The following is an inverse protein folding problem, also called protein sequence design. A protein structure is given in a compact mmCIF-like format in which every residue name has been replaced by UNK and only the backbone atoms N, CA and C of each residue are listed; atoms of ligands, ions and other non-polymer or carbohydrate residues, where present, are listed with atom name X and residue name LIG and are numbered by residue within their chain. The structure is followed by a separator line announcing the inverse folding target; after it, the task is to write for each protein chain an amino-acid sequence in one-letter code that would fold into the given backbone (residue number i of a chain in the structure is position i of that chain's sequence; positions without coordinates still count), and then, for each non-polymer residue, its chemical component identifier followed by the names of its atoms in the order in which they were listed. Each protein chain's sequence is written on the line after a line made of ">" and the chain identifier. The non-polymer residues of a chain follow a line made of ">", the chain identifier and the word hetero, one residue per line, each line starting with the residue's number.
data_IF_321568013505
#
_entry.id   IF_321568013505
#
_cell.length_a   1.000
_cell.length_b   1.000
_cell.length_c   1.000
_cell.angle_alpha   90.00
_cell.angle_beta   90.00
_cell.angle_gamma   90.00
#
_symmetry.space_group_name_H-M   'P 1'
#
loop_
_entity.id
_entity.type
_entity.pdbx_description
1 polymer ?
#
# COMPACT_ATOMS: atom_id res chain seq x y z
N UNK A 1 -0.86 11.27 3.33
CA UNK A 1 0.44 11.33 4.19
C UNK A 1 0.16 12.19 5.67
N UNK A 2 0.54 11.82 6.37
CA UNK A 2 0.63 12.19 7.65
C UNK A 2 2.21 12.58 8.07
N UNK A 3 1.80 13.88 8.36
CA UNK A 3 3.04 14.86 8.35
C UNK A 3 3.25 15.35 10.23
N UNK A 4 4.14 15.30 10.78
CA UNK A 4 4.11 15.42 12.43
C UNK A 4 5.29 16.49 12.61
N UNK A 5 5.33 17.46 13.04
CA UNK A 5 5.78 18.56 13.10
C UNK A 5 6.55 19.00 15.02
N UNK A 6 7.81 18.65 14.81
CA UNK A 6 8.64 18.90 16.28
C UNK A 6 9.14 20.50 16.43
N UNK A 7 8.81 21.05 17.31
CA UNK A 7 9.05 22.21 17.47
C UNK A 7 10.57 22.13 18.07
N UNK A 8 11.65 22.65 17.45
CA UNK A 8 13.25 22.65 17.79
C UNK A 8 13.36 24.46 18.55
N UNK A 9 14.96 24.43 18.42
CA UNK A 9 15.20 25.89 19.61
C UNK A 9 14.62 26.81 18.92
N UNK A 10 14.31 28.07 19.18
CA UNK A 10 14.14 29.26 18.62
C UNK A 10 12.90 28.94 18.01
N UNK A 11 12.86 29.50 16.36
CA UNK A 11 11.80 29.24 15.35
C UNK A 11 12.38 28.11 14.46
N UNK A 12 13.27 27.47 14.46
CA UNK A 12 13.48 26.16 14.16
C UNK A 12 11.84 25.37 14.44
N UNK A 13 11.63 24.13 12.85
CA UNK A 13 10.69 23.57 13.20
C UNK A 13 11.29 22.06 12.11
N UNK A 14 11.00 20.82 12.85
CA UNK A 14 11.27 19.68 12.24
C UNK A 14 9.99 18.99 11.93
N UNK A 15 9.83 18.70 10.38
CA UNK A 15 8.62 17.88 10.39
C UNK A 15 9.30 16.51 9.68
N UNK A 16 8.56 15.78 10.00
CA UNK A 16 8.65 14.21 9.98
C UNK A 16 7.47 13.58 9.15
N UNK A 17 7.83 12.78 8.28
CA UNK A 17 6.99 12.24 7.31
C UNK A 17 7.52 10.90 6.28
N UNK A 18 6.58 9.97 6.44
CA UNK A 18 7.52 8.57 5.99
C UNK A 18 9.10 8.50 6.11
N UNK A 19 9.81 8.25 5.80
CA UNK A 19 11.65 8.11 6.08
C UNK A 19 12.36 9.79 6.33
N UNK A 20 11.50 10.81 5.83
CA UNK A 20 11.75 11.63 5.34
C UNK A 20 11.98 12.87 6.66
N UNK A 21 13.04 13.45 7.15
CA UNK A 21 12.99 14.78 7.79
C UNK A 21 13.51 15.94 7.53
N UNK A 22 12.53 17.38 7.31
CA UNK A 22 12.37 18.18 6.66
C UNK A 22 12.74 19.39 8.45
N UNK A 23 13.97 20.23 7.76
CA UNK A 23 14.29 21.66 9.10
C UNK A 23 13.69 22.40 8.62
N UNK A 24 13.01 23.25 9.12
CA UNK A 24 12.37 24.81 8.35
C UNK A 24 12.83 25.74 9.49
N UNK A 25 13.58 26.99 9.27
CA UNK A 25 13.92 28.09 9.96
C UNK A 25 13.29 29.15 9.63
N UNK A 26 13.15 30.25 10.02
CA UNK A 26 12.70 32.00 9.42
C UNK A 26 14.48 32.07 9.49
N UNK A 27 14.33 33.51 8.48
CA UNK A 27 15.76 34.13 8.04
C UNK A 27 15.97 35.11 9.66
N UNK A 28 17.47 35.55 10.07
CA UNK A 28 17.30 36.13 10.89
C UNK A 28 16.51 37.89 11.01
N UNK A 29 16.28 38.15 9.74
CA UNK A 29 15.14 39.39 9.59
C UNK A 29 14.09 39.35 10.79
N UNK A 30 13.74 37.76 10.54
CA UNK A 30 12.00 37.69 11.59
C UNK A 30 12.83 36.61 12.52
N UNK A 31 14.00 37.18 13.21
CA UNK A 31 14.50 36.80 14.35
C UNK A 31 14.80 34.82 14.74
N UNK A 32 14.79 34.45 13.64
CA UNK A 32 15.38 32.76 13.19
C UNK A 32 16.81 33.03 13.11
N UNK A 33 17.09 31.79 12.98
CA UNK A 33 18.65 31.42 12.83
C UNK A 33 18.89 31.58 11.48
N UNK A 34 18.23 31.71 10.90
CA UNK A 34 18.60 31.27 9.17
C UNK A 34 19.48 29.69 8.48
N UNK A 35 18.66 29.02 9.49
CA UNK A 35 19.94 27.90 9.46
C UNK A 35 19.20 26.47 8.29
N UNK A 36 18.60 27.04 7.78
CA UNK A 36 17.10 26.21 7.17
C UNK A 36 16.24 27.51 6.26
N UNK A 37 16.03 26.51 5.17
CA UNK A 37 14.55 27.80 4.27
C UNK A 37 13.40 27.47 5.18
N UNK A 38 12.81 28.83 4.73
CA UNK A 38 11.57 29.03 5.37
C UNK A 38 10.67 28.07 5.04
N UNK A 39 9.43 27.36 5.66
CA UNK A 39 8.12 26.87 5.32
C UNK A 39 7.51 26.94 4.13
N UNK A 40 7.43 28.18 3.61
CA UNK A 40 7.15 28.85 2.25
C UNK A 40 8.19 28.84 1.01
N UNK A 41 9.00 28.69 1.59
CA UNK A 41 10.17 28.19 0.59
C UNK A 41 10.85 26.85 -0.38
N UNK A 42 10.64 26.14 1.08
CA UNK A 42 10.14 24.56 0.48
C UNK A 42 8.83 24.55 -0.61
N UNK A 43 7.45 24.94 0.13
CA UNK A 43 6.81 25.29 -1.44
C UNK A 43 6.94 25.81 -2.92
N UNK A 44 7.67 26.72 -2.46
CA UNK A 44 7.73 27.40 -3.75
C UNK A 44 9.07 26.31 -4.51
N UNK A 45 10.01 25.75 -3.83
CA UNK A 45 10.72 24.87 -4.31
C UNK A 45 10.08 23.68 -4.98
N UNK A 46 9.21 23.27 -4.24
CA UNK A 46 8.65 21.99 -4.54
C UNK A 46 7.88 22.29 -6.17
N UNK A 47 7.82 23.27 -6.82
CA UNK A 47 6.78 23.76 -7.80
C UNK A 47 7.80 23.58 -8.63
N UNK A 48 9.33 24.41 -8.40
CA UNK A 48 9.80 24.13 -9.36
C UNK A 48 10.48 22.65 -9.54
N UNK A 49 10.43 21.71 -8.39
CA UNK A 49 11.29 20.37 -8.43
C UNK A 49 10.03 19.62 -9.04
N UNK A 50 8.69 19.52 -8.94
CA UNK A 50 8.07 18.95 -9.62
C UNK A 50 7.84 19.29 -11.01
N UNK A 51 7.81 20.61 -11.96
CA UNK A 51 7.97 20.85 -13.24
C UNK A 51 8.74 20.26 -13.96
N UNK A 52 10.27 20.22 -12.96
CA UNK A 52 11.68 19.38 -13.29
C UNK A 52 11.35 17.92 -13.59
N UNK A 53 11.03 17.05 -12.45
CA UNK A 53 10.00 15.87 -12.40
C UNK A 53 10.02 15.28 -13.39
N UNK A 54 8.85 16.33 -14.37
CA UNK A 54 7.95 15.86 -15.47
C UNK A 54 8.69 16.25 -16.58
N UNK A 55 9.92 17.12 -16.59
CA UNK A 55 11.04 16.95 -17.97
C UNK A 55 11.33 15.61 -18.01
N UNK A 56 11.93 15.67 -16.83
CA UNK A 56 13.05 14.11 -16.76
C UNK A 56 11.90 12.89 -17.22
N UNK A 57 11.08 12.69 -16.38
CA UNK A 57 9.95 12.07 -16.69
C UNK A 57 10.04 11.35 -18.41
N UNK A 58 9.24 12.39 -19.16
CA UNK A 58 9.34 12.84 -20.45
C UNK A 58 10.47 12.13 -21.02
N UNK A 59 11.69 12.64 -20.69
CA UNK A 59 13.13 12.49 -21.33
C UNK A 59 13.51 11.35 -21.21
N UNK A 60 13.57 10.34 -19.96
CA UNK A 60 13.45 9.15 -19.70
C UNK A 60 12.94 7.86 -20.31
N UNK A 61 11.41 8.54 -20.84
CA UNK A 61 10.92 7.93 -21.82
C UNK A 61 10.36 7.34 -22.91
N UNK A 62 11.73 8.55 -22.98
CA UNK A 62 12.00 8.77 -24.85
C UNK A 62 13.64 8.34 -24.98
N UNK A 63 14.46 8.48 -24.16
CA UNK A 63 15.70 8.12 -24.20
C UNK A 63 16.30 9.69 -24.64
N UNK A 64 15.68 11.08 -23.95
CA UNK A 64 16.12 11.77 -24.55
C UNK A 64 17.34 12.59 -23.01
N UNK A 65 18.48 13.18 -23.16
CA UNK A 65 19.27 13.64 -22.36
C UNK A 65 18.45 14.75 -21.85
N UNK A 66 18.84 15.06 -20.42
CA UNK A 66 18.52 15.78 -19.46
C UNK A 66 19.60 16.97 -19.51
N UNK A 67 21.11 16.45 -20.30
CA UNK A 67 22.26 17.08 -20.20
C UNK A 67 21.30 18.74 -21.17
N UNK A 68 22.32 19.96 -20.16
CA UNK A 68 21.65 21.27 -20.74
C UNK A 68 20.05 21.89 -20.88
N UNK A 69 19.00 20.99 -20.21
CA UNK A 69 17.88 21.12 -20.39
C UNK A 69 18.05 22.10 -18.60
N UNK A 70 17.83 22.95 -18.50
CA UNK A 70 17.59 23.84 -17.57
C UNK A 70 16.31 24.93 -16.97
N UNK A 71 16.11 24.39 -15.63
CA UNK A 71 14.41 25.04 -15.20
C UNK A 71 14.94 26.15 -14.01
N UNK A 72 13.97 27.05 -14.38
CA UNK A 72 13.90 28.32 -13.03
C UNK A 72 12.68 28.42 -12.83
N UNK A 73 12.60 28.80 -11.66
CA UNK A 73 10.73 29.47 -11.13
C UNK A 73 11.36 30.85 -10.83
N UNK A 74 10.58 32.17 -10.80
CA UNK A 74 10.35 33.56 -10.45
C UNK A 74 9.06 33.73 -9.85
N UNK A 75 8.68 34.58 -9.25
CA UNK A 75 7.23 34.50 -8.32
C UNK A 75 7.45 36.31 -8.53
N UNK A 76 5.89 36.65 -9.23
CA UNK A 76 5.76 37.73 -9.34
C UNK A 76 4.78 38.23 -8.71
N UNK A 77 5.12 38.96 -7.95
CA UNK A 77 3.84 39.10 -6.23
C UNK A 77 3.18 40.66 -6.96
N UNK A 78 1.49 39.97 -6.55
CA UNK A 78 0.55 41.23 -6.91
C UNK A 78 1.10 42.55 -6.20
N UNK A 79 1.15 43.87 -6.31
CA UNK A 79 1.08 44.85 -5.34
C UNK A 79 0.09 45.30 -4.37
N UNK A 80 -1.02 44.91 -5.09
CA UNK A 80 -2.49 45.28 -3.86
C UNK A 80 -2.51 43.67 -3.05
N UNK A 81 -1.80 42.39 -3.00
CA UNK A 81 -2.59 41.28 -2.99
C UNK A 81 -1.25 40.36 -2.46
N UNK A 82 -0.45 40.34 -1.35
CA UNK A 82 0.86 39.79 -1.55
C UNK A 82 0.72 38.23 -1.54
N UNK A 83 -0.77 37.76 -1.26
CA UNK A 83 -0.81 36.28 -1.58
C UNK A 83 -1.47 36.37 -2.90
N UNK A 84 -1.35 37.16 -3.94
CA UNK A 84 -2.00 36.74 -5.32
C UNK A 84 -0.43 36.41 -5.68
N UNK A 85 0.08 35.83 -6.36
CA UNK A 85 1.52 35.53 -7.19
C UNK A 85 1.01 34.46 -8.50
N UNK A 86 2.10 35.34 -9.38
CA UNK A 86 2.36 34.21 -10.05
C UNK A 86 3.91 33.43 -10.11
N UNK A 87 3.53 32.19 -10.08
CA UNK A 87 4.69 31.63 -10.22
C UNK A 87 5.12 31.14 -11.88
N UNK A 88 5.86 32.13 -12.13
CA UNK A 88 6.55 32.14 -13.69
C UNK A 88 7.62 30.66 -13.53
N UNK A 89 7.28 29.22 -14.53
CA UNK A 89 8.47 28.94 -14.65
C UNK A 89 9.12 28.65 -15.76
N UNK A 90 10.08 28.76 -16.05
CA UNK A 90 10.81 29.31 -17.30
C UNK A 90 11.80 27.83 -17.72
N UNK A 91 11.79 27.12 -18.80
CA UNK A 91 12.48 26.15 -19.37
C UNK A 91 13.53 26.37 -20.58
N UNK A 92 14.62 26.45 -19.99
CA UNK A 92 15.53 26.31 -21.52
C UNK A 92 16.33 25.08 -21.77
N UNK A 93 15.63 24.98 -23.08
CA UNK A 93 15.95 23.35 -23.94
C UNK A 93 16.95 23.33 -24.96
N UNK A 94 18.09 22.91 -24.97
CA UNK A 94 18.95 23.08 -25.83
C UNK A 94 18.77 22.66 -27.37
N UNK A 95 19.40 23.37 -28.12
CA UNK A 95 18.87 23.39 -29.56
C UNK A 95 18.27 22.12 -30.41
N UNK A 96 19.33 20.86 -29.80
CA UNK A 96 19.38 19.22 -30.44
C UNK A 96 17.85 19.15 -30.17
N UNK A 97 16.76 19.40 -29.76
CA UNK A 97 15.76 18.93 -29.06
C UNK A 97 14.47 19.39 -29.78
N UNK A 98 13.65 18.13 -31.14
CA UNK A 98 12.74 18.52 -31.91
C UNK A 98 11.79 19.06 -31.80
N UNK A 99 10.86 19.87 -32.06
CA UNK A 99 9.88 20.35 -32.28
C UNK A 99 9.09 20.11 -31.38
N UNK A 100 8.55 18.31 -31.57
CA UNK A 100 7.68 18.12 -30.87
C UNK A 100 8.13 17.75 -29.85
N UNK A 101 9.05 17.23 -29.43
CA UNK A 101 9.73 16.79 -28.06
C UNK A 101 9.54 18.00 -27.10
N UNK A 102 9.85 19.17 -27.75
CA UNK A 102 9.67 20.51 -26.69
C UNK A 102 8.48 20.69 -26.24
N UNK A 103 7.55 20.54 -27.57
CA UNK A 103 6.30 20.85 -26.74
C UNK A 103 5.62 19.74 -26.52
N UNK A 104 6.22 18.13 -25.79
CA UNK A 104 5.93 17.59 -25.40
C UNK A 104 6.12 17.50 -23.61
N UNK A 105 7.70 18.67 -23.61
CA UNK A 105 8.25 19.17 -22.41
C UNK A 105 7.62 19.71 -21.88
N UNK A 106 6.89 20.76 -22.78
CA UNK A 106 5.66 21.80 -21.85
C UNK A 106 4.21 20.54 -21.76
N UNK A 107 4.16 20.13 -22.43
CA UNK A 107 2.96 19.36 -21.69
C UNK A 107 2.93 18.44 -20.80
N UNK A 108 4.05 18.07 -20.68
CA UNK A 108 4.60 17.57 -19.31
C UNK A 108 4.67 18.19 -18.09
N UNK A 109 5.15 19.34 -18.27
CA UNK A 109 5.25 20.03 -16.91
C UNK A 109 3.54 20.75 -16.84
N UNK A 110 2.76 20.49 -17.74
CA UNK A 110 1.63 21.32 -17.37
C UNK A 110 0.85 20.32 -16.90
N UNK A 111 1.26 18.99 -15.89
CA UNK A 111 0.54 18.00 -15.27
C UNK A 111 1.32 17.69 -13.98
N UNK A 112 2.29 18.74 -13.92
CA UNK A 112 2.94 18.96 -12.61
C UNK A 112 1.77 19.08 -11.18
N UNK A 113 2.02 18.11 -10.03
CA UNK A 113 0.69 17.79 -9.22
C UNK A 113 1.08 18.92 -8.17
N UNK A 114 2.09 19.40 -7.68
CA UNK A 114 2.08 20.50 -7.10
C UNK A 114 1.51 21.95 -7.79
N UNK A 115 1.35 22.31 -8.71
CA UNK A 115 0.72 23.19 -9.91
C UNK A 115 -1.30 22.95 -9.89
N UNK A 116 -1.13 21.86 -10.39
CA UNK A 116 -2.40 20.99 -10.32
C UNK A 116 -3.04 21.25 -9.21
N UNK A 117 -2.89 20.77 -7.84
CA UNK A 117 -3.31 21.17 -6.65
C UNK A 117 -3.45 22.80 -6.51
N UNK A 118 -2.73 23.35 -6.29
CA UNK A 118 -2.13 25.08 -6.31
C UNK A 118 -3.84 25.26 -6.96
N UNK A 119 -3.52 25.09 -8.23
CA UNK A 119 -5.25 25.62 -9.58
C UNK A 119 -6.43 24.59 -9.07
N UNK A 120 -6.38 23.88 -8.32
CA UNK A 120 -7.48 23.54 -7.71
C UNK A 120 -7.94 24.01 -6.79
N UNK A 121 -7.02 24.67 -5.98
CA UNK A 121 -7.37 25.46 -4.43
C UNK A 121 -7.84 24.25 -3.74
N UNK A 122 -7.09 23.89 -2.68
CA UNK A 122 -7.39 22.76 -1.80
C UNK A 122 -7.65 24.01 -0.38
N UNK A 123 -8.76 23.06 0.30
CA UNK A 123 -9.72 23.91 1.21
C UNK A 123 -8.30 23.20 2.91
N UNK A 124 -7.82 24.96 3.64
CA UNK A 124 -7.36 24.41 4.70
C UNK A 124 -8.80 24.15 5.98
N UNK A 125 -8.47 22.84 6.54
CA UNK A 125 -9.26 23.20 7.60
C UNK A 125 -8.79 23.04 8.83
N UNK A 126 -9.02 23.48 9.82
CA UNK A 126 -7.99 23.83 10.60
C UNK A 126 -9.22 23.39 12.18
N UNK A 127 -8.55 22.71 12.80
CA UNK A 127 -9.63 21.99 14.21
C UNK A 127 -8.38 21.67 15.30
N UNK A 128 -8.97 21.76 16.60
CA UNK A 128 -8.01 21.83 17.58
C UNK A 128 -8.52 20.04 18.51
N UNK A 129 -7.83 18.97 18.34
CA UNK A 129 -7.98 17.98 18.92
C UNK A 129 -6.95 17.75 20.14
N UNK A 130 -8.21 16.95 21.07
CA UNK A 130 -7.75 16.70 22.31
C UNK A 130 -6.40 15.56 22.41
N UNK A 131 -6.03 14.77 20.96
CA UNK A 131 -4.90 14.07 21.25
C UNK A 131 -4.96 13.48 19.18
N UNK A 132 -3.38 13.60 18.71
CA UNK A 132 -3.72 13.82 17.27
C UNK A 132 -3.36 12.18 17.41
N UNK A 133 -3.35 11.49 17.93
CA UNK A 133 -3.39 9.88 17.62
C UNK A 133 -4.77 9.24 18.06
N UNK A 134 -5.50 9.98 18.79
CA UNK A 134 -7.39 9.14 18.51
C UNK A 134 -7.58 9.49 17.87
N UNK A 135 -7.65 10.40 16.47
CA UNK A 135 -8.67 11.08 15.63
C UNK A 135 -7.95 10.12 14.42
N UNK A 136 -7.55 9.05 14.51
CA UNK A 136 -6.60 8.07 13.28
C UNK A 136 -7.41 8.09 11.82
N UNK A 137 -8.86 7.79 12.01
CA UNK A 137 -9.27 7.60 10.68
C UNK A 137 -10.22 9.07 10.29
N UNK A 138 -9.82 10.50 10.68
CA UNK A 138 -10.28 11.51 10.22
C UNK A 138 -9.83 11.63 8.28
N UNK A 139 -8.88 10.81 8.12
CA UNK A 139 -7.87 10.62 7.10
C UNK A 139 -8.71 10.23 6.07
N UNK A 140 -9.83 9.47 6.23
CA UNK A 140 -10.46 8.94 5.01
C UNK A 140 -11.11 9.44 4.17
N UNK A 141 -11.57 10.67 4.70
CA UNK A 141 -12.13 11.88 3.88
C UNK A 141 -13.85 11.39 3.10
N UNK A 142 -13.97 10.28 3.03
CA UNK A 142 -15.37 9.55 2.94
C UNK A 142 -15.41 9.39 4.73
N UNK A 143 -16.69 10.34 5.20
CA UNK A 143 -17.51 9.64 6.51
C UNK A 143 -18.93 9.00 5.27
N UNK A 144 -19.28 8.14 5.76
CA UNK A 144 -20.07 7.87 4.59
C UNK A 144 -21.50 8.22 5.51
N UNK A 145 -22.54 9.04 4.77
CA UNK A 145 -23.53 8.89 5.67
C UNK A 145 -24.29 7.72 6.55
N UNK A 146 -24.60 7.37 7.62
CA UNK A 146 -25.04 6.09 7.91
C UNK A 146 -26.64 6.34 7.51
N UNK A 147 -27.09 6.93 6.80
CA UNK A 147 -28.37 7.50 6.13
C UNK A 147 -29.00 6.29 4.94
N UNK A 148 -27.80 6.26 4.82
CA UNK A 148 -27.65 5.76 3.33
C UNK A 148 -27.12 4.26 2.97
N UNK A 149 -28.14 3.31 2.67
CA UNK A 149 -27.36 1.76 2.88
C UNK A 149 -27.63 0.98 1.05
N UNK A 150 -26.40 1.17 0.67
CA UNK A 150 -26.28 0.84 -0.58
C UNK A 150 -25.40 -0.36 -0.56
N UNK A 151 -26.51 -1.72 -1.14
CA UNK A 151 -26.37 -2.96 -1.06
C UNK A 151 -25.64 -3.45 -2.87
N UNK A 152 -24.89 -4.57 -2.98
CA UNK A 152 -23.57 -4.91 -4.05
C UNK A 152 -24.39 -6.41 -3.99
N UNK A 153 -24.14 -6.83 -5.02
CA UNK A 153 -24.35 -8.39 -5.23
C UNK A 153 -23.23 -9.08 -4.97
N UNK A 154 -23.47 -10.15 -3.59
CA UNK A 154 -23.10 -10.90 -3.10
C UNK A 154 -21.96 -10.58 -1.86
N UNK A 155 -22.63 -9.03 -1.01
CA UNK A 155 -22.23 -8.98 -0.12
C UNK A 155 -23.06 -8.72 1.04
N UNK A 156 -22.92 -9.19 2.00
CA UNK A 156 -24.09 -9.36 2.91
C UNK A 156 -24.49 -8.12 3.91
N UNK A 157 -23.36 -7.04 4.05
CA UNK A 157 -23.62 -5.55 4.68
C UNK A 157 -23.85 -5.07 3.68
N UNK A 158 -24.63 -3.31 3.80
CA UNK A 158 -24.41 -2.10 3.07
C UNK A 158 -22.39 -1.77 2.90
N UNK A 159 -22.29 -1.22 2.12
CA UNK A 159 -21.24 -0.58 1.70
C UNK A 159 -20.39 0.04 3.03
N UNK A 160 -21.46 1.13 3.49
CA UNK A 160 -21.26 2.29 4.43
C UNK A 160 -21.22 1.74 5.79
N UNK A 161 -21.85 0.42 6.26
CA UNK A 161 -22.04 0.12 7.24
C UNK A 161 -19.98 -0.60 7.30
N UNK A 162 -19.56 -1.68 6.00
CA UNK A 162 -18.48 -2.43 5.94
C UNK A 162 -17.53 -1.57 6.39
N UNK A 163 -17.41 0.09 5.58
CA UNK A 163 -16.51 0.67 5.15
C UNK A 163 -16.86 1.14 6.92
N UNK A 164 -17.26 1.26 7.63
CA UNK A 164 -17.55 1.96 8.89
C UNK A 164 -16.78 0.52 10.61
N UNK A 165 -16.97 -0.51 10.31
CA UNK A 165 -16.90 -1.58 10.45
C UNK A 165 -15.45 -1.72 10.92
N UNK A 166 -14.94 -2.21 9.26
CA UNK A 166 -13.46 -2.45 8.69
C UNK A 166 -12.91 -1.38 9.30
N UNK A 167 -13.39 -0.01 9.27
CA UNK A 167 -12.14 1.72 9.42
C UNK A 167 -12.40 1.22 10.95
N UNK A 168 -13.53 0.77 11.93
CA UNK A 168 -12.89 0.81 13.27
C UNK A 168 -12.50 -0.14 13.49
N UNK A 169 -12.13 -1.38 12.93
CA UNK A 169 -11.14 -2.69 13.17
C UNK A 169 -9.59 -2.01 13.13
N UNK A 170 -9.57 -1.34 12.24
CA UNK A 170 -7.89 -0.90 11.93
C UNK A 170 -8.05 0.18 12.74
N UNK A 171 -8.90 1.07 13.49
CA UNK A 171 -8.44 2.05 14.03
C UNK A 171 -7.83 1.61 15.91
N UNK A 172 -8.70 0.37 15.90
CA UNK A 172 -8.90 -0.11 17.16
C UNK A 172 -7.52 -1.14 17.30
N UNK A 173 -6.91 -1.22 16.23
CA UNK A 173 -5.37 -1.53 16.76
C UNK A 173 -4.21 -0.85 16.55
N UNK A 174 -4.82 0.58 16.23
CA UNK A 174 -4.04 1.37 16.43
C UNK A 174 -3.31 1.52 14.77
N UNK A 175 -4.08 0.97 13.54
CA UNK A 175 -3.92 0.79 12.31
C UNK A 175 -4.31 2.20 12.54
N UNK A 176 -3.33 3.18 11.15
CA UNK A 176 -4.19 4.67 10.95
C UNK A 176 -4.09 4.45 9.21
N UNK A 177 -5.14 3.98 8.53
CA UNK A 177 -5.49 4.69 7.27
C UNK A 177 -5.21 6.21 6.70
N UNK A 178 -4.27 5.46 5.38
CA UNK A 178 -4.76 7.24 4.58
C UNK A 178 -4.70 6.53 3.08
N UNK A 179 -5.36 7.14 2.63
CA UNK A 179 -5.62 7.48 1.21
C UNK A 179 -4.48 8.21 0.29
N UNK A 180 -3.77 7.13 -0.54
CA UNK A 180 -2.93 7.80 -1.07
C UNK A 180 -2.99 8.21 -2.39
N UNK A 181 -4.27 7.59 -3.40
CA UNK A 181 -4.61 8.19 -4.44
C UNK A 181 -6.21 7.51 -4.85
N UNK A 182 -6.72 8.26 -5.63
CA UNK A 182 -7.82 7.93 -6.51
C UNK A 182 -7.36 7.84 -7.57
N UNK A 183 -8.13 6.29 -8.42
CA UNK A 183 -8.53 6.99 -9.95
C UNK A 183 -10.25 6.55 -10.08
N UNK A 184 -10.19 7.36 -11.40
CA UNK A 184 -11.77 6.60 -11.44
C UNK A 184 -11.65 7.09 -13.50
N UNK A 185 -10.88 6.16 -14.16
CA UNK A 185 -10.59 6.31 -15.52
C UNK A 185 -11.62 6.54 -16.61
N UNK A 186 -12.74 5.49 -15.97
CA UNK A 186 -13.89 5.85 -17.16
C UNK A 186 -15.23 5.36 -15.94
N UNK A 187 -15.99 5.43 -16.60
CA UNK A 187 -17.39 5.49 -15.61
C UNK A 187 -17.65 4.19 -15.25
N UNK A 188 -18.01 4.36 -13.63
CA UNK A 188 -18.22 2.93 -12.75
C UNK A 188 -17.32 2.36 -12.74
N UNK A 189 -15.97 2.27 -12.88
CA UNK A 189 -14.23 2.04 -12.44
C UNK A 189 -13.89 2.81 -11.90
N UNK A 190 -13.59 2.38 -10.74
CA UNK A 190 -12.63 3.16 -9.73
C UNK A 190 -11.74 2.00 -8.89
N UNK A 191 -10.45 2.94 -8.42
CA UNK A 191 -9.22 2.01 -8.07
C UNK A 191 -9.17 3.06 -6.39
N UNK A 192 -8.71 2.85 -5.42
CA UNK A 192 -7.67 3.59 -4.38
C UNK A 192 -6.81 2.78 -4.17
N UNK A 193 -5.81 3.67 -3.56
CA UNK A 193 -4.73 2.69 -3.07
C UNK A 193 -4.68 3.43 -1.60
N UNK A 194 -4.79 2.93 -0.61
CA UNK A 194 -4.72 3.25 0.76
C UNK A 194 -2.99 2.00 1.55
N UNK A 195 -2.37 3.20 2.66
CA UNK A 195 -1.73 2.66 3.11
C UNK A 195 -1.33 2.86 4.62
N UNK A 196 -1.01 2.46 5.59
CA UNK A 196 -0.79 2.73 6.76
C UNK A 196 -0.14 4.01 7.42
N UNK A 197 -0.10 4.75 7.67
CA UNK A 197 0.34 6.31 7.53
C UNK A 197 1.94 5.93 8.94
N UNK A 198 1.93 5.28 9.55
CA UNK A 198 3.27 4.64 10.03
C UNK A 198 4.03 3.73 9.64
N UNK A 199 3.15 2.90 8.87
CA UNK A 199 4.53 1.79 7.78
C UNK A 199 3.64 2.20 6.56
N UNK A 200 4.34 3.05 5.50
CA UNK A 200 4.16 3.10 4.46
C UNK A 200 3.88 1.60 3.24
N UNK A 201 4.98 0.54 3.53
CA UNK A 201 5.23 -0.98 3.33
C UNK A 201 3.83 -1.46 3.64
N UNK A 202 3.23 -1.09 4.45
CA UNK A 202 1.75 -1.65 4.53
C UNK A 202 0.92 -0.87 3.73
N UNK A 203 0.68 -1.81 2.12
CA UNK A 203 -0.48 -0.87 1.55
C UNK A 203 -1.62 -1.67 0.73
N UNK A 204 -2.53 -1.61 0.28
CA UNK A 204 -3.67 -2.60 -0.34
C UNK A 204 -4.17 -1.37 -1.72
N UNK A 205 -4.62 -2.65 -2.37
CA UNK A 205 -5.47 -1.60 -3.46
C UNK A 205 -6.97 -1.91 -3.42
N UNK A 206 -7.87 -1.16 -3.75
CA UNK A 206 -9.22 -1.42 -3.81
C UNK A 206 -9.81 -1.39 -4.58
N UNK A 207 -10.50 -1.93 -5.68
CA UNK A 207 -11.01 -2.11 -6.89
C UNK A 207 -13.09 -2.26 -6.65
N UNK A 208 -13.75 -1.42 -7.71
CA UNK A 208 -15.14 -1.05 -7.54
C UNK A 208 -16.14 -0.17 -8.49
N UNK A 209 -17.23 -0.85 -8.29
CA UNK A 209 -18.26 0.31 -9.89
C UNK A 209 -18.28 1.85 -8.74
N UNK A 210 -18.30 2.22 -7.97
CA UNK A 210 -18.62 3.00 -7.10
C UNK A 210 -16.91 3.45 -5.69
N UNK A 211 -17.32 4.94 -5.84
CA UNK A 211 -15.99 5.37 -4.96
C UNK A 211 -15.76 4.33 -3.51
N UNK A 212 -17.61 3.94 -3.04
CA UNK A 212 -17.29 3.43 -1.61
C UNK A 212 -17.23 1.57 -1.87
N UNK A 213 -17.26 1.22 -2.97
CA UNK A 213 -17.15 0.16 -3.14
C UNK A 213 -15.33 -0.50 -3.55
N UNK A 214 -15.06 0.47 -3.76
CA UNK A 214 -13.78 0.74 -4.00
C UNK A 214 -12.90 0.51 -2.85
N UNK A 215 -13.35 2.05 -1.65
CA UNK A 215 -12.98 1.81 -0.17
C UNK A 215 -13.41 0.44 0.54
N UNK A 216 -14.43 -0.10 0.19
CA UNK A 216 -14.54 -1.18 0.79
C UNK A 216 -13.91 -2.65 0.47
N UNK A 217 -13.34 -2.59 -0.87
CA UNK A 217 -12.15 -3.35 -1.33
C UNK A 217 -11.07 -3.34 -0.79
N UNK A 218 -10.71 -2.23 -0.32
CA UNK A 218 -9.51 -2.38 -0.30
C UNK A 218 -8.92 -2.11 1.06
N UNK A 219 -10.41 -1.74 2.11
CA UNK A 219 -10.04 -1.96 3.71
C UNK A 219 -10.18 -3.68 4.03
N UNK A 220 -11.26 -4.31 3.20
CA UNK A 220 -11.26 -5.78 2.97
C UNK A 220 -9.90 -6.58 2.91
N UNK A 221 -9.14 -5.92 1.87
CA UNK A 221 -7.84 -6.32 1.76
C UNK A 221 -7.05 -6.43 2.27
N UNK A 222 -7.16 -5.29 3.25
CA UNK A 222 -6.07 -4.81 4.10
C UNK A 222 -6.12 -5.32 5.36
N UNK A 223 -7.46 -5.55 6.04
CA UNK A 223 -7.59 -6.68 6.91
C UNK A 223 -7.27 -8.33 6.81
N UNK A 224 -7.64 -8.54 5.34
CA UNK A 224 -6.98 -9.66 4.90
C UNK A 224 -5.64 -10.10 4.65
N UNK A 225 -4.81 -9.52 4.44
CA UNK A 225 -3.30 -9.32 4.40
C UNK A 225 -2.85 -9.10 5.85
N UNK A 226 -3.32 -7.97 6.64
CA UNK A 226 -2.60 -8.20 8.03
C UNK A 226 -3.24 -9.57 8.60
N UNK A 227 -4.31 -10.29 8.61
CA UNK A 227 -4.81 -11.10 9.07
C UNK A 227 -4.29 -12.97 8.66
N UNK A 228 -3.71 -12.49 7.84
CA UNK A 228 -2.42 -14.00 7.10
C UNK A 228 -1.00 -13.17 7.27
N UNK A 229 -0.60 -12.57 7.85
CA UNK A 229 1.06 -11.91 8.05
C UNK A 229 1.27 -11.52 6.53
N UNK A 230 1.09 -11.34 5.68
CA UNK A 230 0.82 -11.21 4.19
C UNK A 230 1.82 -10.00 3.89
N UNK A 231 1.70 -9.23 4.94
CA UNK A 231 2.72 -7.63 4.62
C UNK A 231 4.04 -8.05 4.57
N UNK A 232 4.56 -9.04 5.87
CA UNK A 232 5.70 -9.56 5.83
C UNK A 232 6.51 -11.00 5.40
N UNK A 233 5.48 -11.51 4.13
CA UNK A 233 5.64 -12.50 3.67
C UNK A 233 7.27 -12.35 3.16
N UNK A 234 8.19 -13.65 2.81
CA UNK A 234 9.56 -13.65 2.69
C UNK A 234 10.41 -12.75 3.73
N UNK A 235 9.99 -12.22 4.21
CA UNK A 235 11.09 -11.16 5.21
C UNK A 235 11.31 -11.97 6.92
N UNK A 236 12.65 -11.83 7.34
CA UNK A 236 12.93 -12.34 8.45
C UNK A 236 12.62 -11.65 9.64
N UNK A 237 12.09 -12.08 10.14
CA UNK A 237 11.41 -10.90 11.42
C UNK A 237 12.32 -10.91 12.49
N UNK A 238 13.72 -11.45 12.69
CA UNK A 238 14.37 -10.75 13.47
C UNK A 238 14.30 -11.87 14.65
N UNK A 239 15.72 -12.04 15.52
CA UNK A 239 15.85 -13.11 16.62
C UNK A 239 14.84 -13.14 17.62
N UNK A 240 14.70 -11.84 17.98
CA UNK A 240 13.46 -11.75 19.08
C UNK A 240 12.44 -12.51 18.83
N UNK A 241 11.50 -12.04 17.71
CA UNK A 241 10.37 -12.89 17.25
C UNK A 241 10.25 -14.75 16.99
N UNK A 242 11.96 -14.86 16.01
CA UNK A 242 12.02 -16.27 16.17
C UNK A 242 12.47 -16.79 17.36
N UNK A 243 12.26 -16.49 18.82
CA UNK A 243 12.23 -16.71 20.08
C UNK A 243 11.22 -16.88 20.48
N UNK A 244 10.19 -16.26 20.61
CA UNK A 244 9.24 -15.91 20.89
C UNK A 244 8.17 -17.28 21.18
N UNK A 245 7.18 -17.17 21.75
CA UNK A 245 6.50 -17.86 22.26
C UNK A 245 5.36 -18.87 20.86
N UNK A 246 5.45 -17.87 20.33
CA UNK A 246 4.75 -17.85 18.48
C UNK A 246 5.82 -17.15 17.98
N UNK A 247 5.71 -17.50 16.17
CA UNK A 247 6.06 -16.55 15.45
C UNK A 247 5.01 -16.25 14.73
N UNK A 248 3.86 -16.85 14.14
CA UNK A 248 2.53 -16.80 13.27
C UNK A 248 1.62 -16.66 13.44
N UNK A 249 0.99 -17.37 14.71
CA UNK A 249 -0.05 -17.59 15.12
C UNK A 249 -0.15 -18.54 16.35
N UNK A 250 -0.89 -17.70 17.82
CA UNK A 250 -0.72 -19.06 19.28
C UNK A 250 -1.00 -20.15 18.62
N UNK A 251 -2.14 -20.82 17.86
CA UNK A 251 -2.05 -22.56 17.65
C UNK A 251 -1.39 -22.41 16.21
N UNK A 252 -0.08 -22.05 16.45
CA UNK A 252 0.73 -22.93 15.54
C UNK A 252 1.85 -24.11 16.07
N UNK A 253 2.13 -24.59 15.18
CA UNK A 253 2.52 -26.10 15.87
C UNK A 253 4.31 -25.98 15.46
N UNK A 254 5.09 -26.24 16.34
CA UNK A 254 6.57 -26.80 15.93
C UNK A 254 7.46 -28.01 16.05
N UNK A 255 7.80 -28.42 14.80
CA UNK A 255 8.16 -29.65 14.23
C UNK A 255 8.85 -29.51 14.33
N UNK A 256 10.00 -31.01 15.07
CA UNK A 256 11.33 -31.27 15.27
C UNK A 256 11.99 -32.01 14.01
N UNK A 257 12.91 -31.27 13.32
CA UNK A 257 13.41 -32.29 12.01
C UNK A 257 13.28 -33.75 12.50
N UNK A 258 13.44 -34.53 11.66
CA UNK A 258 13.64 -35.90 11.66
C UNK A 258 14.91 -36.79 11.84
N UNK A 259 15.34 -37.78 12.03
CA UNK A 259 16.39 -38.46 11.88
C UNK A 259 17.03 -38.40 10.29
N UNK A 260 18.09 -37.95 10.45
CA UNK A 260 19.15 -37.82 8.77
C UNK A 260 18.00 -36.65 7.83
N UNK A 261 17.53 -35.67 8.61
CA UNK A 261 16.73 -34.58 7.86
C UNK A 261 15.24 -35.22 7.31
N UNK A 262 14.80 -36.26 7.91
CA UNK A 262 13.21 -36.80 7.36
C UNK A 262 12.41 -35.86 8.01
N UNK A 263 11.10 -35.96 7.05
CA UNK A 263 9.89 -35.22 7.11
C UNK A 263 9.32 -35.66 8.71
N UNK A 264 9.16 -34.42 9.41
CA UNK A 264 7.81 -35.49 10.98
C UNK A 264 6.83 -35.79 10.17
N UNK A 265 6.37 -37.07 10.88
CA UNK A 265 4.73 -38.15 10.37
C UNK A 265 4.12 -37.43 10.58
N UNK A 266 3.97 -36.31 11.68
CA UNK A 266 2.73 -35.71 12.05
C UNK A 266 2.40 -34.34 11.32
N UNK A 267 3.10 -33.97 10.17
CA UNK A 267 3.22 -32.72 9.59
C UNK A 267 2.56 -33.30 7.71
N UNK A 268 1.50 -32.72 7.25
CA UNK A 268 0.67 -32.88 6.06
C UNK A 268 -0.15 -34.02 6.07
N UNK A 269 -0.74 -34.38 4.92
CA UNK A 269 -1.46 -35.96 4.69
C UNK A 269 -1.34 -36.70 3.72
N UNK A 270 -1.41 -37.51 3.41
CA UNK A 270 -1.18 -38.54 2.92
C UNK A 270 -0.76 -38.11 1.24
N UNK A 271 -2.12 -37.69 1.34
CA UNK A 271 -2.71 -36.76 -0.05
C UNK A 271 -1.41 -35.50 -0.07
N UNK A 272 -1.53 -34.31 0.36
CA UNK A 272 -0.58 -33.18 0.19
C UNK A 272 0.84 -34.51 -0.13
N UNK A 273 0.99 -35.34 0.78
CA UNK A 273 2.27 -35.83 0.22
C UNK A 273 2.73 -36.68 -1.57
N UNK A 274 1.60 -36.76 -1.91
CA UNK A 274 2.10 -37.35 -3.01
C UNK A 274 1.74 -36.06 -3.90
N UNK A 275 1.57 -34.86 -3.49
CA UNK A 275 1.86 -33.33 -4.26
C UNK A 275 3.19 -32.74 -4.30
N UNK A 276 3.41 -32.46 -3.05
CA UNK A 276 4.52 -31.70 -2.69
C UNK A 276 5.78 -33.08 -2.49
N UNK A 277 5.93 -34.15 -2.47
CA UNK A 277 7.16 -35.04 -2.04
C UNK A 277 6.70 -36.71 -2.97
N UNK A 278 6.47 -36.33 -4.41
CA UNK A 278 6.50 -37.40 -4.63
C UNK A 278 7.62 -38.37 -5.54
N UNK A 279 8.59 -37.91 -5.64
CA UNK A 279 9.99 -38.72 -5.48
C UNK A 279 10.31 -39.02 -4.44
N UNK A 280 9.81 -38.58 -2.89
CA UNK A 280 10.65 -38.77 -1.46
C UNK A 280 12.11 -38.11 -1.64
N UNK A 281 12.51 -36.81 -1.84
CA UNK A 281 13.40 -35.94 -1.80
C UNK A 281 13.28 -34.63 -1.01
N UNK A 282 12.12 -34.32 -0.38
CA UNK A 282 11.70 -33.25 0.08
C UNK A 282 12.18 -33.90 1.64
N UNK A 283 13.02 -32.92 2.53
CA UNK A 283 13.42 -32.68 3.45
C UNK A 283 12.64 -31.94 4.94
N UNK A 284 13.27 -32.42 6.02
CA UNK A 284 12.96 -31.60 7.02
C UNK A 284 13.33 -30.10 6.53
N UNK A 285 14.55 -29.95 6.72
CA UNK A 285 15.00 -29.06 6.43
C UNK A 285 14.63 -27.54 5.58
N UNK A 286 14.85 -27.97 4.18
CA UNK A 286 13.81 -27.70 3.23
C UNK A 286 12.23 -26.71 4.02
N UNK A 287 11.95 -27.55 4.77
CA UNK A 287 10.45 -26.74 5.25
C UNK A 287 11.07 -25.63 6.66
N UNK A 288 11.90 -24.98 6.63
CA UNK A 288 11.93 -24.19 7.93
C UNK A 288 11.83 -22.78 6.96
N UNK A 289 10.80 -22.06 8.08
CA UNK A 289 10.09 -21.15 7.28
C UNK A 289 11.13 -19.25 7.74
N UNK A 290 10.60 -18.72 6.51
CA UNK A 290 11.53 -17.54 6.30
C UNK A 290 11.77 -16.36 7.29
N UNK A 291 10.56 -16.30 7.88
CA UNK A 291 10.00 -15.50 9.09
C UNK A 291 11.00 -15.89 10.35
N UNK A 292 10.90 -16.71 10.70
CA UNK A 292 11.95 -17.01 12.21
C UNK A 292 13.28 -17.98 11.63
N UNK A 293 13.21 -17.99 10.11
CA UNK A 293 15.25 -18.78 10.11
C UNK A 293 15.35 -19.64 11.57
N UNK A 294 14.80 -20.08 12.11
CA UNK A 294 14.64 -21.05 13.14
C UNK A 294 14.57 -22.23 12.84
N UNK A 295 15.76 -23.05 12.41
CA UNK A 295 16.56 -24.55 12.08
C UNK A 295 16.50 -25.05 13.48
N UNK A 296 17.26 -24.55 14.30
CA UNK A 296 16.85 -25.21 15.25
C UNK A 296 15.52 -25.31 16.20
N UNK A 297 14.80 -24.39 16.04
CA UNK A 297 13.20 -24.55 16.44
C UNK A 297 12.43 -25.39 16.08
N UNK A 298 13.03 -25.36 15.00
CA UNK A 298 12.33 -26.94 13.76
C UNK A 298 11.26 -26.18 12.69
N UNK A 299 10.24 -26.99 11.89
CA UNK A 299 9.03 -26.69 11.43
C UNK A 299 8.41 -25.63 11.56
N UNK A 300 7.40 -24.49 11.45
CA UNK A 300 6.62 -24.06 11.78
C UNK A 300 5.42 -24.66 10.96
N UNK A 301 4.37 -25.08 11.55
CA UNK A 301 3.12 -25.81 11.09
C UNK A 301 1.79 -24.92 11.20
N UNK A 302 1.23 -24.40 10.18
CA UNK A 302 -0.25 -24.15 10.77
C UNK A 302 -1.55 -24.83 10.31
N UNK A 303 -2.54 -24.96 11.53
CA UNK A 303 -3.06 -25.60 11.72
C UNK A 303 -4.21 -25.17 10.40
N UNK A 304 -4.94 -26.19 9.45
CA UNK A 304 -5.72 -26.14 8.42
C UNK A 304 -6.78 -27.03 8.79
N UNK A 305 -7.93 -27.22 8.38
CA UNK A 305 -8.88 -28.21 8.54
C UNK A 305 -9.32 -29.00 6.76
N UNK A 306 -9.44 -29.58 7.06
CA UNK A 306 -9.51 -30.20 5.79
C UNK A 306 -11.11 -30.74 5.40
N UNK A 307 -12.04 -30.10 4.97
CA UNK A 307 -13.21 -30.08 4.71
C UNK A 307 -14.01 -31.15 4.81
N UNK A 308 -12.97 -32.06 3.93
CA UNK A 308 -14.04 -33.61 3.70
C UNK A 308 -14.13 -34.43 5.03
N UNK A 309 -13.53 -34.27 5.72
CA UNK A 309 -14.11 -35.20 7.26
C UNK A 309 -14.10 -34.09 8.44
N UNK A 310 -13.24 -32.78 8.48
CA UNK A 310 -13.11 -32.51 9.55
C UNK A 310 -11.97 -32.40 10.69
N UNK A 311 -10.69 -33.06 9.81
CA UNK A 311 -9.57 -33.37 10.64
C UNK A 311 -8.71 -32.03 9.94
N UNK A 312 -8.06 -31.84 11.16
CA UNK A 312 -7.03 -30.74 11.05
C UNK A 312 -5.63 -31.22 10.70
N UNK A 313 -5.04 -30.73 9.91
CA UNK A 313 -3.61 -30.79 9.21
C UNK A 313 -2.73 -29.88 9.64
N UNK A 314 -1.62 -30.11 9.74
CA UNK A 314 -0.86 -29.20 10.29
C UNK A 314 0.35 -29.14 8.86
N UNK A 315 0.27 -28.06 8.34
CA UNK A 315 0.43 -27.91 7.27
C UNK A 315 2.11 -26.75 7.38
N UNK A 316 3.05 -26.55 6.48
CA UNK A 316 4.19 -25.90 6.77
C UNK A 316 3.93 -24.53 6.27
N UNK A 317 4.38 -23.61 6.97
CA UNK A 317 4.16 -22.20 6.70
C UNK A 317 5.12 -21.57 5.74
N UNK A 318 6.56 -22.85 4.82
CA UNK A 318 7.40 -22.33 4.04
C UNK A 318 6.43 -23.13 2.94
N UNK A 319 5.73 -23.92 2.92
CA UNK A 319 5.01 -24.66 1.80
C UNK A 319 3.80 -23.44 1.53
N UNK A 320 3.49 -22.80 2.73
CA UNK A 320 2.25 -21.35 2.13
C UNK A 320 2.78 -20.53 1.40
N UNK A 321 4.11 -19.45 2.12
CA UNK A 321 4.49 -18.63 1.52
C UNK A 321 5.32 -18.69 0.30
N UNK A 322 5.33 -19.96 -0.22
CA UNK A 322 6.42 -20.14 -1.48
C UNK A 322 5.48 -20.58 -2.67
N UNK A 323 4.24 -21.64 -2.28
CA UNK A 323 3.55 -21.85 -3.56
C UNK A 323 2.30 -21.32 -3.78
N UNK A 324 1.93 -20.81 -2.47
CA UNK A 324 0.15 -20.09 -2.59
C UNK A 324 0.35 -18.72 -2.49
N UNK A 325 1.50 -18.10 -1.87
CA UNK A 325 1.29 -16.67 -1.84
C UNK A 325 -0.33 -16.36 -1.49
N UNK A 326 -0.64 -15.14 -1.69
CA UNK A 326 -1.91 -14.65 -1.42
C UNK A 326 -3.06 -15.48 -1.90
N UNK A 327 -2.81 -16.12 -2.72
CA UNK A 327 -4.18 -16.63 -3.54
C UNK A 327 -5.29 -17.35 -2.67
N UNK A 328 -6.25 -17.05 -2.52
CA UNK A 328 -7.58 -17.87 -1.81
C UNK A 328 -7.21 -17.50 -0.54
N UNK A 329 -7.04 -16.26 -0.09
CA UNK A 329 -6.85 -15.37 1.18
C UNK A 329 -8.70 -15.21 0.69
N UNK A 330 -8.64 -14.43 1.98
CA UNK A 330 -10.44 -12.88 1.60
C UNK A 330 -10.42 -12.68 3.30
N UNK A 331 -11.18 -11.23 2.88
CA UNK A 331 -12.23 -10.75 4.75
C UNK A 331 -13.11 -10.98 3.70
N UNK A 332 -14.39 -10.69 4.68
CA UNK A 332 -15.68 -10.65 4.32
C UNK A 332 -16.43 -10.27 5.82
N UNK A 333 -17.84 -9.87 5.35
CA UNK A 333 -18.06 -9.43 6.08
C UNK A 333 -18.62 -10.33 7.23
N UNK A 334 -19.07 -11.41 6.46
CA UNK A 334 -19.39 -12.93 7.41
C UNK A 334 -18.25 -13.91 7.10
N UNK A 335 -18.71 -14.83 7.99
CA UNK A 335 -17.41 -15.96 7.25
C UNK A 335 -18.02 -16.77 6.08
N UNK A 336 -19.05 -17.03 5.68
CA UNK A 336 -19.72 -17.38 4.56
C UNK A 336 -19.65 -16.57 2.95
N UNK A 337 -19.02 -15.26 3.33
CA UNK A 337 -18.83 -14.30 2.41
C UNK A 337 -17.85 -14.33 2.15
N UNK A 338 -16.65 -14.31 3.01
CA UNK A 338 -15.23 -14.11 2.79
C UNK A 338 -14.91 -16.18 2.18
N UNK A 339 -15.33 -17.09 2.43
CA UNK A 339 -15.22 -17.90 1.97
C UNK A 339 -15.86 -17.98 0.29
N UNK A 340 -17.07 -17.94 -0.10
CA UNK A 340 -17.51 -17.39 -0.86
C UNK A 340 -16.45 -16.72 -1.89
N UNK A 341 -15.97 -15.44 -1.66
CA UNK A 341 -14.75 -14.80 -2.06
C UNK A 341 -13.67 -15.37 -2.58
N UNK A 342 -12.80 -16.26 -1.44
CA UNK A 342 -11.62 -17.11 -1.22
C UNK A 342 -11.77 -17.72 -2.45
N UNK A 343 -13.06 -18.95 -2.59
CA UNK A 343 -13.07 -20.20 -3.28
C UNK A 343 -13.46 -19.82 -4.99
N UNK A 344 -13.88 -18.19 -5.30
CA UNK A 344 -14.02 -18.05 -6.20
C UNK A 344 -12.73 -17.18 -6.77
N UNK A 345 -11.93 -17.25 -6.35
CA UNK A 345 -10.53 -16.53 -6.44
C UNK A 345 -9.80 -17.88 -6.70
N UNK A 346 -9.72 -19.01 -6.24
CA UNK A 346 -9.10 -20.29 -6.23
C UNK A 346 -9.48 -20.64 -7.68
N UNK A 347 -10.85 -20.55 -8.20
CA UNK A 347 -11.54 -20.85 -9.43
C UNK A 347 -10.84 -19.82 -11.11
N UNK A 348 -10.74 -18.31 -10.03
CA UNK A 348 -10.44 -17.52 -11.02
C UNK A 348 -9.33 -17.91 -11.42
N UNK A 349 -7.95 -18.49 -10.49
CA UNK A 349 -6.86 -18.43 -10.67
C UNK A 349 -6.64 -19.81 -11.76
N UNK A 350 -7.43 -20.56 -11.14
CA UNK A 350 -7.12 -22.24 -11.55
C UNK A 350 -7.44 -22.05 -13.37
N UNK A 351 -8.68 -21.42 -13.23
CA UNK A 351 -9.38 -21.39 -14.86
C UNK A 351 -8.56 -20.24 -15.74
N UNK A 352 -8.04 -18.97 -15.38
CA UNK A 352 -6.81 -18.43 -15.90
C UNK A 352 -5.86 -19.32 -16.55
N UNK A 353 -4.98 -19.48 -15.69
CA UNK A 353 -4.06 -20.99 -15.72
C UNK A 353 -4.10 -21.64 -17.26
N UNK A 354 -5.61 -22.77 -16.90
CA UNK A 354 -6.19 -23.50 -18.08
C UNK A 354 -6.51 -22.98 -19.55
N UNK A 355 -6.80 -21.50 -19.28
CA UNK A 355 -7.16 -20.52 -20.48
C UNK A 355 -5.90 -20.31 -21.19
N UNK A 356 -4.88 -19.74 -20.64
CA UNK A 356 -3.70 -19.45 -20.92
C UNK A 356 -2.70 -20.41 -21.62
N UNK A 357 -2.58 -21.38 -20.90
CA UNK A 357 -2.13 -22.48 -21.29
C UNK A 357 -2.04 -23.53 -22.20
N UNK A 358 -3.64 -23.59 -22.43
CA UNK A 358 -4.50 -24.13 -23.49
C UNK A 358 -4.87 -23.07 -24.72
N UNK A 359 -4.27 -22.15 -24.41
CA UNK A 359 -4.39 -21.27 -25.87
C UNK A 359 -6.29 -20.82 -26.12
N UNK A 360 -6.69 -21.05 -25.07
CA UNK A 360 -8.38 -21.36 -24.97
C UNK A 360 -8.84 -20.15 -25.81
N UNK A 361 -9.50 -20.38 -26.71
CA UNK A 361 -10.46 -19.17 -27.50
C UNK A 361 -12.24 -19.01 -26.93
N UNK A 362 -12.13 -18.09 -25.93
CA UNK A 362 -12.93 -18.16 -25.16
C UNK A 362 -14.45 -17.84 -26.23
N UNK A 363 -16.02 -18.00 -25.78
CA UNK A 363 -16.89 -17.35 -26.10
C UNK A 363 -16.93 -16.09 -25.95
N UNK A 364 -17.45 -14.94 -26.71
CA UNK A 364 -17.85 -13.58 -26.36
C UNK A 364 -19.84 -13.96 -25.22
N UNK A 365 -19.57 -12.76 -24.36
CA UNK A 365 -20.75 -12.71 -23.64
C UNK A 365 -21.65 -12.22 -24.58
N UNK A 366 -22.72 -12.83 -24.61
CA UNK A 366 -24.02 -12.32 -25.45
C UNK A 366 -24.65 -10.95 -24.91
#
# INVERSE_FOLDING_TARGET
>A
MEIKVHFLDKLRLEAKFDDFTVIADQPIRYKGDGSAPGPFDYFLASSALCAAYFVKLYCDTRNISTENIRLSQNNIVDPENRYQQIFKIQVELPEDISANDRQGILRAIERCSVKKVVQAGPEFVIEEVKNLDADAQALLALKPSLNTNTYIAGKDLPLEQTIANMSAVLANLGIKIEIASWRNLIPNVWSLHIRDAHSPMCFTNGKGSTKESALASALGEYIERLNNNHFYAGVFWGEEIANSEFVHYPNERWFKLGCKDELPADILDEYCLTIYNPDGELRGSHLVDTNSGNAQRGICCLPYIRQSDGKTVYFPSNLIENLYVSNGMSAGNTLAEAQVQCLSEIFERAVKREILEGEIALPDVP
#
